data_IF_216026410336
#
_entry.id   IF_216026410336
#
_cell.length_a   1.000
_cell.length_b   1.000
_cell.length_c   1.000
_cell.angle_alpha   90.00
_cell.angle_beta   90.00
_cell.angle_gamma   90.00
#
_symmetry.space_group_name_H-M   'P 1'
#
loop_
_entity.id
_entity.type
_entity.pdbx_description
1 polymer ?
#
# COMPACT_ATOMS: atom_id res chain seq x y z
N UNK A 1 -20.13 -5.47 -3.10
CA UNK A 1 -19.52 -6.28 -3.97
C UNK A 1 -18.61 -6.56 -2.84
N UNK A 2 -18.38 -7.94 -2.84
CA UNK A 2 -17.58 -8.77 -1.79
C UNK A 2 -16.05 -9.44 -2.84
N UNK A 3 -15.47 -8.90 -2.53
CA UNK A 3 -14.02 -9.78 -2.91
C UNK A 3 -14.02 -11.07 -2.69
N UNK A 4 -14.14 -11.95 -3.78
CA UNK A 4 -13.88 -13.52 -2.70
C UNK A 4 -12.70 -13.79 -2.54
N UNK A 5 -12.53 -14.47 -1.66
CA UNK A 5 -11.09 -15.06 -0.75
C UNK A 5 -10.20 -15.47 -1.45
N UNK A 6 -10.58 -16.62 -2.48
CA UNK A 6 -9.69 -16.89 -3.12
C UNK A 6 -8.77 -16.03 -4.15
N UNK A 7 -8.71 -14.76 -3.87
CA UNK A 7 -8.63 -13.84 -4.74
C UNK A 7 -7.74 -12.58 -3.46
N UNK A 8 -7.71 -12.73 -2.39
CA UNK A 8 -6.85 -12.25 -1.61
C UNK A 8 -5.50 -12.47 -1.56
N UNK A 9 -5.04 -13.44 -2.15
CA UNK A 9 -3.70 -14.01 -2.02
C UNK A 9 -2.61 -13.02 -3.18
N UNK A 10 -3.33 -12.88 -4.14
CA UNK A 10 -3.07 -12.05 -5.44
C UNK A 10 -3.10 -10.41 -5.26
N UNK A 11 -4.16 -10.18 -4.43
CA UNK A 11 -4.62 -8.48 -4.22
C UNK A 11 -3.63 -8.30 -3.28
N UNK A 12 -2.94 -9.42 -2.01
CA UNK A 12 -2.28 -9.02 -0.90
C UNK A 12 -0.96 -8.80 -2.00
N UNK A 13 -0.50 -10.00 -2.64
CA UNK A 13 1.20 -9.93 -3.54
C UNK A 13 1.07 -8.27 -4.22
N UNK A 14 -0.09 -8.14 -5.02
CA UNK A 14 -0.42 -7.28 -5.70
C UNK A 14 -0.14 -5.43 -4.65
N UNK A 15 -0.72 -5.48 -3.68
CA UNK A 15 -0.24 -4.71 -2.61
C UNK A 15 0.93 -4.24 -2.45
N UNK A 16 1.68 -5.93 -1.75
CA UNK A 16 3.08 -5.39 -1.60
C UNK A 16 4.05 -4.84 -2.56
N UNK A 17 4.18 -5.46 -4.05
CA UNK A 17 4.61 -4.84 -5.21
C UNK A 17 4.36 -3.01 -5.28
N UNK A 18 3.24 -2.79 -4.93
CA UNK A 18 3.00 -1.24 -4.71
C UNK A 18 3.41 -0.58 -3.80
N UNK A 19 4.03 -1.13 -2.72
CA UNK A 19 3.93 -0.76 -1.59
C UNK A 19 5.78 -0.57 -1.59
N UNK A 20 6.14 -1.49 -2.08
CA UNK A 20 7.59 -1.80 -2.66
C UNK A 20 7.90 -0.23 -3.90
N UNK A 21 7.37 -0.26 -4.73
CA UNK A 21 7.65 1.35 -5.58
C UNK A 21 7.44 1.79 -5.12
N UNK A 22 6.40 2.16 -3.96
CA UNK A 22 6.10 3.76 -3.49
C UNK A 22 6.83 4.03 -2.55
N UNK A 23 7.63 3.05 -1.21
CA UNK A 23 8.64 2.61 -0.94
C UNK A 23 9.65 3.44 -1.46
N UNK A 24 10.50 3.02 -2.76
CA UNK A 24 11.25 3.05 -3.43
C UNK A 24 11.57 4.63 -4.26
N UNK A 25 10.27 5.39 -4.76
CA UNK A 25 10.04 6.66 -4.96
C UNK A 25 9.84 7.56 -3.37
N UNK A 26 9.63 7.10 -2.14
CA UNK A 26 9.89 7.76 -1.76
C UNK A 26 11.51 8.05 -0.58
N UNK A 27 12.37 6.97 -0.61
CA UNK A 27 13.43 6.61 -0.39
C UNK A 27 14.35 7.81 -1.04
N UNK A 28 14.63 8.20 -2.08
CA UNK A 28 14.41 9.32 -3.27
C UNK A 28 14.38 10.50 -3.14
N UNK A 29 13.09 10.70 -2.49
CA UNK A 29 12.90 11.93 -1.66
C UNK A 29 13.44 12.02 0.13
N UNK A 30 14.17 10.77 0.27
CA UNK A 30 14.56 11.09 2.05
C UNK A 30 15.57 12.14 2.18
N UNK A 31 15.03 13.04 3.19
CA UNK A 31 16.00 14.09 3.72
C UNK A 31 15.53 15.22 2.72
N UNK A 32 14.55 15.68 1.96
CA UNK A 32 14.54 16.19 1.34
C UNK A 32 13.26 17.42 1.82
N UNK A 33 12.85 18.32 1.34
CA UNK A 33 11.50 19.23 1.77
C UNK A 33 10.33 18.58 1.56
N UNK A 34 9.25 18.27 2.48
CA UNK A 34 8.11 17.80 2.13
C UNK A 34 7.40 18.60 0.83
N UNK A 35 7.77 18.16 0.02
CA UNK A 35 7.04 18.51 -1.06
C UNK A 35 5.68 17.70 -1.15
N UNK A 36 5.17 18.49 -2.48
CA UNK A 36 3.43 18.38 -2.91
C UNK A 36 3.62 16.54 -3.22
N UNK A 37 4.31 16.39 -4.19
CA UNK A 37 4.77 15.01 -4.31
C UNK A 37 5.31 14.05 -3.62
N UNK A 38 5.93 13.87 -2.35
CA UNK A 38 6.68 13.52 -1.28
C UNK A 38 4.67 13.36 -0.39
N UNK A 39 4.44 14.14 -0.32
CA UNK A 39 2.73 13.98 0.63
C UNK A 39 1.78 13.01 0.06
N UNK A 40 1.86 13.49 -1.68
CA UNK A 40 1.06 12.41 -2.39
C UNK A 40 1.81 10.25 -2.11
N UNK A 41 2.93 10.67 -2.31
CA UNK A 41 3.52 9.41 -2.10
C UNK A 41 3.26 9.14 -0.83
N UNK A 42 3.50 9.58 0.53
CA UNK A 42 3.07 9.39 2.03
C UNK A 42 1.83 8.74 1.83
N UNK A 43 0.62 9.04 1.49
CA UNK A 43 -0.40 9.42 1.52
C UNK A 43 -0.88 7.77 0.51
N UNK A 44 -0.46 7.62 -0.34
CA UNK A 44 -0.51 6.32 -1.13
C UNK A 44 0.02 5.05 -0.60
N UNK A 45 1.23 5.45 -0.03
CA UNK A 45 1.55 4.38 1.04
C UNK A 45 0.36 3.98 2.47
N UNK A 46 0.14 5.05 2.99
CA UNK A 46 -0.86 4.96 3.54
C UNK A 46 -1.96 4.37 3.60
N UNK A 47 -2.71 4.42 2.37
CA UNK A 47 -3.68 3.85 2.18
C UNK A 47 -3.38 2.00 1.48
N UNK A 48 -2.15 2.04 1.19
CA UNK A 48 -1.58 0.98 0.75
C UNK A 48 -1.62 -0.73 1.77
N UNK A 49 -1.11 0.07 2.97
CA UNK A 49 -0.94 -0.29 4.15
C UNK A 49 -2.37 -0.29 4.71
N UNK A 50 -3.35 0.24 4.74
CA UNK A 50 -4.80 0.15 4.99
C UNK A 50 -5.42 -1.18 4.62
N UNK A 51 -5.43 -1.04 3.07
CA UNK A 51 -5.80 -2.36 2.28
C UNK A 51 -5.41 -3.41 2.40
N UNK A 52 -3.93 -3.30 2.67
CA UNK A 52 -3.07 -4.45 3.54
C UNK A 52 -3.85 -5.31 4.49
N UNK A 53 -4.20 -4.13 5.77
CA UNK A 53 -5.03 -4.66 7.01
C UNK A 53 -5.99 -5.30 6.76
N UNK A 54 -6.99 -4.34 6.29
CA UNK A 54 -8.64 -4.74 5.78
C UNK A 54 -8.78 -6.13 4.87
N UNK A 55 -8.05 -6.84 4.32
CA UNK A 55 -7.45 -7.97 3.82
C UNK A 55 -7.06 -8.85 4.45
N UNK A 56 -6.08 -8.88 5.70
CA UNK A 56 -5.92 -9.64 6.43
C UNK A 56 -6.96 -9.52 7.65
N UNK A 57 -7.54 -8.36 8.07
CA UNK A 57 -8.65 -8.74 9.18
C UNK A 57 -10.21 -9.67 8.46
N UNK A 58 -10.23 -9.89 7.12
CA UNK A 58 -11.00 -10.51 6.54
C UNK A 58 -10.99 -11.81 6.36
N UNK A 59 -9.28 -12.20 6.08
CA UNK A 59 -8.67 -13.45 6.13
C UNK A 59 -9.14 -14.47 7.49
N UNK A 60 -9.21 -13.72 8.62
CA UNK A 60 -9.55 -14.22 9.85
C UNK A 60 -11.19 -14.58 10.58
N UNK A 61 -11.81 -13.86 10.03
CA UNK A 61 -13.21 -13.92 9.97
C UNK A 61 -13.96 -15.51 9.29
#
# INVERSE_FOLDING_TARGET
MEVPDKYHPVILEALEDLLYKVSLDLSRLKGQPLTRERKMLTKKQSVIEELQHLLWIEQKK
#
